data_IF_500122831283
#
_entry.id   IF_500122831283
#
_cell.length_a   1.000
_cell.length_b   1.000
_cell.length_c   1.000
_cell.angle_alpha   90.00
_cell.angle_beta   90.00
_cell.angle_gamma   90.00
#
_symmetry.space_group_name_H-M   'P 1'
#
loop_
_entity.id
_entity.type
_entity.pdbx_description
1 polymer ?
#
# COMPACT_ATOMS: atom_id res chain seq x y z
N UNK A 1 11.35 5.39 18.21
CA UNK A 1 11.13 6.26 18.04
C UNK A 1 10.79 6.30 16.12
N UNK A 2 10.10 6.75 15.17
CA UNK A 2 9.95 6.32 14.37
C UNK A 2 10.91 7.75 13.44
N UNK A 3 12.26 7.13 12.53
CA UNK A 3 12.08 7.96 11.67
C UNK A 3 11.55 8.60 10.81
N UNK A 4 11.70 9.92 11.08
CA UNK A 4 10.52 11.02 10.01
C UNK A 4 10.45 10.73 8.50
N UNK A 5 9.66 9.71 8.11
CA UNK A 5 9.48 9.18 6.71
C UNK A 5 8.53 10.16 6.43
N UNK A 6 9.11 11.05 5.71
CA UNK A 6 8.27 11.65 4.03
C UNK A 6 6.89 10.80 3.87
N UNK A 7 5.65 10.98 4.11
CA UNK A 7 4.51 10.07 3.41
C UNK A 7 3.60 11.12 2.31
N UNK A 8 3.67 10.68 1.41
CA UNK A 8 2.86 11.22 0.58
C UNK A 8 1.26 10.41 0.03
N UNK A 9 0.39 11.50 0.02
CA UNK A 9 -1.20 11.17 -0.33
C UNK A 9 -1.06 10.79 -1.45
N UNK A 10 -1.55 9.38 -2.05
CA UNK A 10 -2.17 9.04 -3.49
C UNK A 10 -3.56 9.08 -3.78
N UNK A 11 -4.29 9.27 -4.65
CA UNK A 11 -5.60 9.16 -5.31
C UNK A 11 -5.72 7.85 -5.70
N UNK A 12 -6.83 7.41 -6.05
CA UNK A 12 -7.21 5.73 -6.62
C UNK A 12 -8.09 6.13 -7.27
N UNK A 13 -8.49 6.24 -8.62
CA UNK A 13 -9.82 6.20 -9.08
C UNK A 13 -10.50 4.61 -9.05
N UNK A 14 -11.24 4.67 -8.92
CA UNK A 14 -12.32 3.01 -8.68
C UNK A 14 -13.72 3.06 -9.21
N UNK A 15 -14.11 1.88 -9.69
CA UNK A 15 -15.59 2.07 -9.83
C UNK A 15 -16.29 2.19 -8.50
N UNK A 16 -17.72 3.14 -8.43
CA UNK A 16 -18.56 2.70 -7.32
C UNK A 16 -18.64 1.76 -6.44
N UNK A 17 -18.72 0.53 -7.25
CA UNK A 17 -18.84 -0.46 -6.98
C UNK A 17 -18.11 -1.44 -5.93
N UNK A 18 -17.00 -0.82 -6.26
CA UNK A 18 -15.67 -1.34 -5.64
C UNK A 18 -14.89 -0.56 -4.55
N UNK A 19 -15.52 0.84 -4.48
CA UNK A 19 -15.42 1.58 -2.90
C UNK A 19 -16.35 1.33 -2.60
N UNK A 20 -17.48 0.87 -2.92
CA UNK A 20 -18.23 0.41 -1.91
C UNK A 20 -17.69 -0.75 -0.96
N UNK A 21 -17.61 -1.88 -1.57
CA UNK A 21 -17.11 -2.95 -1.31
C UNK A 21 -15.79 -3.03 -0.15
N UNK A 22 -15.26 -1.97 -0.85
CA UNK A 22 -13.58 -1.51 0.35
C UNK A 22 -14.26 -0.72 1.38
N UNK A 23 -14.93 0.48 1.54
CA UNK A 23 -16.00 0.77 2.65
C UNK A 23 -16.60 -0.24 3.58
N UNK A 24 -17.11 -1.38 3.18
CA UNK A 24 -17.56 -1.96 3.85
C UNK A 24 -17.11 -2.97 4.50
N UNK A 25 -16.27 -3.24 3.86
CA UNK A 25 -14.99 -4.51 4.72
C UNK A 25 -14.29 -3.38 5.54
N UNK A 26 -14.02 -2.64 5.68
CA UNK A 26 -13.29 -1.24 6.52
C UNK A 26 -14.38 -0.96 7.52
N UNK A 27 -15.76 -1.19 7.17
CA UNK A 27 -16.44 -0.98 8.58
C UNK A 27 -16.76 -2.28 9.27
N UNK A 28 -16.70 -3.30 8.59
CA UNK A 28 -16.68 -4.60 9.12
C UNK A 28 -15.66 -5.12 9.80
N UNK A 29 -14.43 -5.02 9.77
CA UNK A 29 -13.05 -4.64 10.71
C UNK A 29 -13.26 -3.89 11.38
N UNK A 30 -13.48 -2.77 11.46
CA UNK A 30 -14.16 -1.50 12.72
C UNK A 30 -12.36 -0.73 12.64
N UNK A 31 -12.03 -0.48 11.02
CA UNK A 31 -10.82 -0.09 10.62
C UNK A 31 -10.95 1.40 9.73
N UNK A 32 -10.45 2.64 9.65
CA UNK A 32 -10.26 3.38 8.44
C UNK A 32 -10.11 2.93 7.15
N UNK A 33 -10.53 2.91 6.44
CA UNK A 33 -10.84 2.59 4.75
C UNK A 33 -8.97 2.21 4.24
N UNK A 34 -8.51 3.82 4.67
CA UNK A 34 -7.01 4.34 4.25
C UNK A 34 -5.82 2.76 5.04
N UNK A 35 -6.46 2.53 6.52
CA UNK A 35 -6.02 2.00 7.35
C UNK A 35 -5.99 -0.01 6.57
N UNK A 36 -7.27 -0.53 5.76
CA UNK A 36 -7.56 -1.20 4.98
C UNK A 36 -6.41 -1.22 4.16
N UNK A 37 -6.79 -0.52 3.22
CA UNK A 37 -5.49 -0.03 1.77
C UNK A 37 -4.47 -0.59 2.45
N UNK A 38 -3.64 -0.03 3.03
CA UNK A 38 -2.35 0.16 3.71
C UNK A 38 -1.69 -0.99 3.68
N UNK A 39 -2.53 -1.66 4.53
CA UNK A 39 -2.45 -3.50 4.88
C UNK A 39 -2.78 -4.41 4.19
N UNK A 40 -3.28 -4.15 3.00
CA UNK A 40 -3.53 -4.56 1.72
C UNK A 40 -2.53 -4.71 0.66
N UNK A 41 -1.89 -3.20 0.80
CA UNK A 41 -0.88 -3.05 -0.53
C UNK A 41 0.76 -3.41 0.02
N UNK A 42 0.96 -3.36 1.44
CA UNK A 42 1.88 -3.59 2.19
C UNK A 42 2.87 -4.55 1.87
N UNK A 43 2.09 -5.61 1.56
CA UNK A 43 3.11 -6.58 1.21
C UNK A 43 3.63 -6.63 -0.88
N UNK A 44 2.59 -6.02 -1.06
CA UNK A 44 3.39 -5.97 -2.79
C UNK A 44 4.26 -4.42 -2.86
N UNK A 45 4.59 -3.78 -2.02
CA UNK A 45 5.18 -2.78 -1.85
C UNK A 45 6.51 -3.44 -1.36
N UNK A 46 6.14 -4.51 -0.62
CA UNK A 46 7.59 -4.94 -0.24
C UNK A 46 8.76 -5.79 -0.84
N UNK A 47 7.41 -6.71 -2.17
CA UNK A 47 8.13 -7.64 -3.19
C UNK A 47 8.75 -6.56 -4.16
N UNK A 48 7.88 -4.95 -4.33
CA UNK A 48 8.64 -3.67 -5.27
C UNK A 48 9.86 -3.61 -5.32
N UNK A 49 10.48 -3.53 -3.38
CA UNK A 49 11.56 -3.44 -2.64
C UNK A 49 12.57 -4.04 -3.24
N UNK A 50 11.95 -5.31 -3.01
CA UNK A 50 13.14 -6.65 -3.21
C UNK A 50 13.83 -6.84 -4.32
N UNK A 51 12.41 -6.53 -5.55
CA UNK A 51 13.04 -6.76 -6.68
C UNK A 51 13.74 -5.43 -7.22
N UNK A 52 13.76 -4.39 -6.54
CA UNK A 52 14.36 -3.33 -6.90
C UNK A 52 15.65 -2.96 -6.22
N UNK A 53 15.72 -4.07 -5.29
CA UNK A 53 17.35 -4.17 -4.87
C UNK A 53 17.65 -5.38 -5.82
N UNK A 54 17.33 -6.33 -6.00
CA UNK A 54 18.08 -6.58 -6.64
C UNK A 54 18.74 -6.94 -8.08
N UNK A 55 17.71 -5.76 -8.84
CA UNK A 55 18.29 -5.19 -9.88
C UNK A 55 19.26 -4.69 -9.75
N UNK A 56 19.74 -3.51 -8.52
CA UNK A 56 20.38 -2.26 -8.25
C UNK A 56 21.45 -3.78 -7.98
N UNK A 57 21.90 -4.74 -7.02
CA UNK A 57 23.14 -5.44 -6.63
C UNK A 57 23.83 -5.87 -8.32
N UNK A 58 23.05 -6.31 -8.95
CA UNK A 58 23.47 -6.78 -10.25
C UNK A 58 23.93 -6.10 -11.09
N UNK A 59 24.47 -4.42 -11.31
CA UNK A 59 24.39 -3.15 -12.19
C UNK A 59 25.76 -3.40 -11.54
N UNK A 60 26.44 -3.59 -10.83
CA UNK A 60 28.07 -3.22 -10.05
C UNK A 60 29.20 -4.56 -10.47
N UNK A 61 28.99 -5.32 -11.61
CA UNK A 61 29.76 -5.76 -12.12
C UNK A 61 30.37 -5.23 -13.59
#
# INVERSE_FOLDING_TARGET
MALNEIRKQISIFLPVSDWRALRQEAARRNIPITELCRRWIGPEIQKLHEESNSCRANSNV
#
